data_IF_925883618245
#
_entry.id   IF_925883618245
#
_cell.length_a   1.000
_cell.length_b   1.000
_cell.length_c   1.000
_cell.angle_alpha   90.00
_cell.angle_beta   90.00
_cell.angle_gamma   90.00
#
_symmetry.space_group_name_H-M   'P 1'
#
loop_
_entity.id
_entity.type
_entity.pdbx_description
1 polymer ?
#
# COMPACT_ATOMS: atom_id res chain seq x y z
N UNK A 1 -37.22 -59.30 35.07
CA UNK A 1 -37.33 -57.76 34.71
C UNK A 1 -36.86 -56.30 35.61
N UNK A 2 -36.25 -55.84 34.87
CA UNK A 2 -35.67 -54.61 35.43
C UNK A 2 -34.34 -54.21 34.56
N UNK A 3 -34.45 -53.84 32.98
CA UNK A 3 -33.09 -53.23 32.04
C UNK A 3 -32.49 -51.81 32.72
N UNK A 4 -31.46 -51.36 33.56
CA UNK A 4 -31.09 -50.25 33.62
C UNK A 4 -30.05 -49.63 32.56
N UNK A 5 -30.54 -48.59 32.27
CA UNK A 5 -30.45 -48.20 30.76
C UNK A 5 -29.16 -47.05 32.11
N UNK A 6 -27.91 -46.91 31.11
CA UNK A 6 -27.11 -45.47 31.80
C UNK A 6 -27.16 -45.29 30.33
N UNK A 7 -27.36 -43.81 30.69
CA UNK A 7 -27.29 -41.93 29.77
C UNK A 7 -26.00 -42.25 29.96
N UNK A 8 -25.48 -42.21 28.52
CA UNK A 8 -23.61 -41.43 28.10
C UNK A 8 -24.27 -39.90 27.99
N UNK A 9 -24.05 -38.94 29.04
CA UNK A 9 -24.48 -37.85 29.03
C UNK A 9 -22.82 -36.88 28.18
N UNK A 10 -22.89 -36.60 26.94
CA UNK A 10 -22.14 -36.24 25.70
C UNK A 10 -21.94 -34.59 26.44
N UNK A 11 -21.19 -33.85 27.21
CA UNK A 11 -20.95 -32.62 27.57
C UNK A 11 -20.14 -31.99 25.74
N UNK A 12 -21.31 -31.85 24.94
CA UNK A 12 -20.50 -31.09 24.18
C UNK A 12 -20.10 -29.57 24.58
N UNK A 13 -18.65 -29.17 24.97
CA UNK A 13 -18.41 -27.79 24.81
C UNK A 13 -18.23 -27.12 23.64
N UNK A 14 -19.02 -26.39 23.21
CA UNK A 14 -18.84 -25.72 22.18
C UNK A 14 -18.40 -24.54 22.79
N UNK A 15 -16.83 -24.51 22.42
CA UNK A 15 -16.43 -23.13 22.32
C UNK A 15 -16.76 -22.14 21.21
N UNK A 16 -17.54 -21.74 21.53
CA UNK A 16 -17.73 -20.44 20.77
C UNK A 16 -16.91 -19.51 20.63
N UNK A 17 -15.68 -19.31 19.39
CA UNK A 17 -14.64 -18.78 19.12
C UNK A 17 -15.70 -17.78 18.71
N UNK A 18 -16.18 -16.19 19.85
CA UNK A 18 -16.25 -15.46 19.44
C UNK A 18 -14.96 -14.73 18.79
N UNK A 19 -15.46 -14.58 18.02
CA UNK A 19 -14.62 -13.57 16.55
C UNK A 19 -14.19 -12.17 17.46
N UNK A 20 -13.46 -12.17 18.68
CA UNK A 20 -13.25 -10.96 19.46
C UNK A 20 -12.78 -9.95 18.50
N UNK A 21 -13.50 -8.85 17.99
CA UNK A 21 -13.19 -7.97 17.45
C UNK A 21 -12.03 -7.01 17.89
N UNK A 22 -10.50 -6.61 17.39
CA UNK A 22 -9.75 -6.27 17.95
C UNK A 22 -10.42 -5.09 18.75
N UNK A 23 -9.19 -4.39 19.93
CA UNK A 23 -10.02 -3.24 20.49
C UNK A 23 -8.96 -2.61 20.00
N UNK A 24 -9.23 -1.07 20.58
CA UNK A 24 -8.17 -0.20 20.43
C UNK A 24 -6.30 -0.69 21.30
N UNK A 25 -4.99 -0.38 20.66
CA UNK A 25 -4.10 -0.92 21.33
C UNK A 25 -3.88 -2.41 20.65
N UNK A 26 -4.66 -3.26 20.68
CA UNK A 26 -4.61 -4.53 19.21
C UNK A 26 -3.62 -4.75 18.49
N UNK A 27 -2.75 -5.37 18.44
CA UNK A 27 -1.97 -5.86 17.14
C UNK A 27 -3.20 -5.57 15.58
N UNK A 28 -2.87 -5.34 14.73
CA UNK A 28 -3.60 -4.80 13.83
C UNK A 28 -4.26 -6.27 13.52
N UNK A 29 -3.38 -7.32 13.48
CA UNK A 29 -4.06 -8.74 12.82
C UNK A 29 -3.09 -8.74 11.22
N UNK A 30 -3.89 -9.85 10.86
CA UNK A 30 -3.58 -10.45 9.84
C UNK A 30 -1.98 -10.95 8.99
N UNK A 31 -1.64 -10.33 8.29
CA UNK A 31 -0.68 -9.67 7.61
C UNK A 31 0.10 -8.30 7.76
N UNK A 32 -0.64 -7.47 8.29
CA UNK A 32 -0.37 -6.27 8.69
C UNK A 32 0.14 -5.67 9.89
N UNK A 33 1.51 -5.36 9.64
CA UNK A 33 2.47 -4.55 10.66
C UNK A 33 1.53 -3.45 11.69
N UNK A 34 2.04 -2.76 13.14
CA UNK A 34 1.17 -2.41 13.56
C UNK A 34 -0.36 -2.43 14.86
N UNK A 35 -0.76 -1.81 14.92
CA UNK A 35 -1.55 -1.65 16.12
C UNK A 35 -2.69 -0.51 15.59
N UNK A 36 -4.24 -1.19 16.15
CA UNK A 36 -5.38 -0.65 15.97
C UNK A 36 -5.46 0.57 16.92
N UNK A 37 -5.15 2.06 16.24
CA UNK A 37 -5.35 3.18 17.43
C UNK A 37 -6.06 2.67 18.41
N UNK A 38 -5.36 3.43 19.21
CA UNK A 38 -5.91 3.65 20.86
C UNK A 38 -7.17 4.09 21.29
N UNK A 39 -7.32 5.29 20.51
CA UNK A 39 -8.44 6.09 20.66
C UNK A 39 -8.86 6.95 19.15
N UNK A 40 -10.09 7.54 19.04
CA UNK A 40 -10.46 8.25 17.35
C UNK A 40 -9.63 9.55 16.83
N UNK A 41 -9.19 10.29 17.96
CA UNK A 41 -8.24 11.23 17.81
C UNK A 41 -6.60 11.14 17.21
N UNK A 42 -6.15 9.83 18.13
CA UNK A 42 -4.74 9.51 17.14
C UNK A 42 -4.76 8.40 15.44
N UNK A 43 -6.21 7.70 15.99
CA UNK A 43 -6.86 7.15 14.59
C UNK A 43 -6.96 8.16 13.39
N UNK A 44 -7.83 9.56 13.79
CA UNK A 44 -7.71 10.30 12.67
C UNK A 44 -6.58 10.99 11.67
N UNK A 45 -5.61 11.22 12.72
CA UNK A 45 -3.78 11.55 12.66
C UNK A 45 -3.33 10.41 11.70
N UNK A 46 -3.11 9.34 12.03
CA UNK A 46 -2.64 8.25 11.66
C UNK A 46 -3.12 8.47 9.84
N UNK A 47 -4.36 8.26 9.78
CA UNK A 47 -5.54 8.15 8.51
C UNK A 47 -4.77 9.24 7.82
N UNK A 48 -4.97 10.46 8.32
CA UNK A 48 -4.31 11.81 7.48
C UNK A 48 -3.05 11.56 6.73
N UNK A 49 -1.84 10.78 8.04
CA UNK A 49 -0.75 10.57 7.32
C UNK A 49 -0.56 9.43 6.46
N UNK A 50 -1.49 8.31 6.34
CA UNK A 50 -1.39 7.09 5.22
C UNK A 50 -2.07 7.74 4.26
N UNK A 51 -3.08 8.60 4.43
CA UNK A 51 -3.65 9.32 2.87
C UNK A 51 -2.50 10.45 2.24
N UNK A 52 -1.50 11.26 3.27
CA UNK A 52 -0.94 11.28 2.11
C UNK A 52 0.54 10.57 1.73
N UNK A 53 0.61 9.67 3.29
CA UNK A 53 1.89 8.36 1.74
C UNK A 53 0.99 8.26 0.83
N UNK A 54 -0.41 7.63 0.50
CA UNK A 54 -0.74 7.31 -0.73
C UNK A 54 -0.98 8.64 -1.98
N UNK A 55 -0.75 9.61 -1.61
CA UNK A 55 -0.76 10.41 -2.56
C UNK A 55 1.11 11.01 -2.84
N UNK A 56 1.83 10.83 -2.24
CA UNK A 56 2.87 10.44 -2.12
C UNK A 56 3.55 9.38 -3.17
N UNK A 57 3.46 8.43 -2.83
CA UNK A 57 3.55 7.33 -3.85
C UNK A 57 3.06 7.40 -5.13
N UNK A 58 1.79 7.80 -5.17
CA UNK A 58 1.18 8.06 -6.57
C UNK A 58 1.93 9.45 -7.22
N UNK A 59 2.19 10.23 -6.35
CA UNK A 59 3.55 11.35 -7.26
C UNK A 59 4.57 10.93 -7.61
N UNK A 60 5.55 10.24 -6.76
CA UNK A 60 6.44 9.64 -7.71
C UNK A 60 6.69 8.54 -8.40
N UNK A 61 5.47 7.61 -8.87
CA UNK A 61 5.03 6.60 -9.73
C UNK A 61 4.70 8.09 -10.96
N UNK A 62 4.48 9.28 -10.68
CA UNK A 62 4.15 10.08 -12.00
C UNK A 62 5.10 10.92 -12.45
N UNK A 63 6.49 10.68 -11.40
CA UNK A 63 7.69 11.71 -12.12
C UNK A 63 8.71 10.00 -12.67
N UNK A 64 8.09 8.88 -12.41
CA UNK A 64 8.54 7.72 -13.47
C UNK A 64 7.88 7.66 -14.64
N UNK A 65 6.15 7.99 -14.60
CA UNK A 65 5.81 7.98 -15.99
C UNK A 65 6.44 9.19 -16.74
N UNK A 66 6.74 10.41 -16.24
CA UNK A 66 6.88 11.62 -16.84
C UNK A 66 8.20 11.21 -17.55
N UNK A 67 9.52 10.70 -17.07
CA UNK A 67 10.76 10.14 -17.40
C UNK A 67 10.37 9.02 -18.59
N UNK A 68 9.51 8.22 -18.19
CA UNK A 68 9.16 7.32 -19.52
C UNK A 68 8.88 7.33 -20.45
N UNK A 69 7.99 9.15 -20.24
CA UNK A 69 7.37 9.14 -22.05
C UNK A 69 8.26 10.38 -22.24
N UNK A 70 9.85 10.74 -21.57
CA UNK A 70 10.45 11.74 -22.51
C UNK A 70 10.52 13.09 -21.93
N UNK A 71 9.33 13.54 -21.21
CA UNK A 71 9.37 14.49 -20.31
C UNK A 71 9.95 14.96 -19.68
N UNK A 72 11.21 13.65 -18.57
CA UNK A 72 12.34 14.48 -17.74
C UNK A 72 13.20 14.02 -18.66
N UNK A 73 14.31 14.48 -18.70
CA UNK A 73 15.32 14.42 -20.30
C UNK A 73 16.33 13.09 -19.03
N UNK A 74 17.05 13.39 -17.79
CA UNK A 74 17.82 13.12 -17.19
C UNK A 74 17.40 12.06 -15.29
N UNK A 75 17.98 11.26 -15.23
CA UNK A 75 17.53 10.79 -13.77
C UNK A 75 17.28 11.99 -12.87
N UNK A 76 18.49 13.08 -12.73
CA UNK A 76 18.76 13.96 -12.22
C UNK A 76 17.33 14.97 -12.16
N UNK A 77 16.43 14.58 -13.53
CA UNK A 77 15.21 15.63 -13.25
C UNK A 77 14.44 14.63 -13.06
N UNK A 78 14.22 13.15 -13.36
CA UNK A 78 13.26 12.74 -12.14
C UNK A 78 13.31 12.85 -10.83
N UNK A 79 14.55 12.50 -10.32
CA UNK A 79 14.68 12.73 -8.76
C UNK A 79 14.63 14.27 -8.51
N UNK A 80 14.68 15.08 -9.36
CA UNK A 80 13.87 16.61 -8.58
C UNK A 80 12.59 17.00 -8.82
N UNK A 81 11.68 15.68 -9.31
CA UNK A 81 10.43 15.67 -9.52
C UNK A 81 9.59 14.81 -8.43
N UNK A 82 10.48 14.21 -7.71
CA UNK A 82 10.53 13.11 -6.65
C UNK A 82 10.49 14.34 -5.44
N UNK A 83 11.99 15.12 -5.37
CA UNK A 83 12.18 15.89 -4.34
C UNK A 83 10.74 17.18 -4.48
N UNK A 84 10.39 17.52 -5.02
CA UNK A 84 8.58 18.14 -5.16
C UNK A 84 7.79 17.48 -4.47
N UNK A 85 7.71 16.23 -5.12
CA UNK A 85 6.09 15.05 -4.19
C UNK A 85 6.98 14.97 -2.78
N UNK A 86 8.19 14.98 -2.34
CA UNK A 86 8.67 14.79 -0.70
C UNK A 86 8.32 16.32 -0.17
N UNK A 87 8.51 17.34 -0.82
CA UNK A 87 8.07 18.66 -0.22
C UNK A 87 6.73 18.89 -0.16
N UNK A 88 5.71 18.52 -0.64
CA UNK A 88 4.04 18.45 -0.78
C UNK A 88 3.84 17.24 0.42
N UNK A 89 4.20 16.34 0.74
CA UNK A 89 4.10 15.66 1.43
C UNK A 89 4.49 15.70 2.79
N UNK A 90 5.69 16.82 3.01
CA UNK A 90 6.64 17.19 4.09
C UNK A 90 5.06 18.41 4.39
N UNK A 91 4.78 19.31 3.73
CA UNK A 91 3.99 20.74 4.01
C UNK A 91 2.47 20.09 4.03
N UNK A 92 2.20 18.80 4.13
CA UNK A 92 0.43 18.02 4.21
C UNK A 92 1.16 17.54 5.54
N UNK A 93 1.63 16.86 5.92
CA UNK A 93 2.22 16.22 7.57
C UNK A 93 2.60 17.01 8.23
N UNK A 94 3.66 18.20 7.87
CA UNK A 94 3.76 19.49 8.86
C UNK A 94 2.80 20.32 9.02
N UNK A 95 2.09 20.53 8.48
CA UNK A 95 0.35 20.64 8.48
C UNK A 95 -0.88 20.02 9.65
N UNK A 96 -0.31 18.87 9.09
CA UNK A 96 -1.41 17.81 10.61
C UNK A 96 -0.61 17.62 12.04
N UNK A 97 0.59 17.65 12.01
CA UNK A 97 1.64 17.35 13.30
C UNK A 97 1.08 18.87 14.01
N UNK A 98 0.97 20.30 13.59
CA UNK A 98 1.18 21.30 14.11
C UNK A 98 -0.29 22.54 13.88
N UNK A 99 -1.00 22.07 13.15
CA UNK A 99 -2.02 23.09 12.97
C UNK A 99 -3.31 22.71 12.63
N UNK A 100 -3.25 21.57 13.28
CA UNK A 100 -4.69 20.45 13.28
C UNK A 100 -5.09 19.72 14.46
N UNK A 101 -5.56 20.19 15.30
CA UNK A 101 -5.80 18.79 16.64
C UNK A 101 -6.51 17.51 15.90
N UNK A 102 -5.95 16.65 16.15
CA UNK A 102 -5.26 16.41 16.78
C UNK A 102 -3.59 16.52 16.44
N UNK A 103 -2.52 16.94 17.30
CA UNK A 103 -1.42 16.70 16.99
C UNK A 103 -1.04 15.20 17.14
N UNK A 104 -0.64 14.41 15.86
CA UNK A 104 0.10 13.08 15.73
C UNK A 104 0.57 12.88 17.08
N UNK A 105 0.48 11.55 17.60
CA UNK A 105 1.23 11.70 18.45
C UNK A 105 2.83 10.74 17.85
N UNK A 106 3.41 12.36 18.53
CA UNK A 106 5.16 11.82 17.34
C UNK A 106 5.90 11.15 18.11
N UNK A 107 5.50 9.99 18.97
CA UNK A 107 6.43 9.24 20.00
C UNK A 107 6.74 7.93 19.04
N UNK A 108 5.88 7.29 17.87
CA UNK A 108 6.11 6.43 17.38
C UNK A 108 5.97 6.53 15.76
N UNK A 109 5.40 7.70 15.14
CA UNK A 109 5.36 8.24 13.95
C UNK A 109 6.67 8.50 13.53
N UNK A 110 7.10 9.12 12.40
CA UNK A 110 8.51 9.23 11.75
C UNK A 110 8.23 9.67 9.90
N UNK A 111 7.95 10.94 9.98
CA UNK A 111 7.00 11.46 8.68
C UNK A 111 8.13 10.87 7.63
N UNK A 112 9.60 11.33 7.67
CA UNK A 112 10.71 10.80 6.85
C UNK A 112 10.66 9.39 6.79
N UNK A 113 10.51 8.87 7.62
CA UNK A 113 10.89 7.55 7.47
C UNK A 113 9.70 6.55 7.07
N UNK A 114 8.80 7.42 6.63
CA UNK A 114 7.56 6.85 5.61
C UNK A 114 7.89 7.00 4.39
N UNK A 115 8.37 8.31 4.28
CA UNK A 115 8.54 8.84 2.87
C UNK A 115 9.76 7.70 2.26
N UNK A 116 10.52 7.54 3.22
CA UNK A 116 12.37 7.17 2.37
C UNK A 116 11.66 5.51 2.13
N UNK A 117 10.99 5.20 3.00
CA UNK A 117 10.20 3.65 2.57
C UNK A 117 8.98 3.51 1.55
N UNK A 118 8.36 4.21 1.37
CA UNK A 118 7.81 4.54 0.20
C UNK A 118 8.69 5.00 -1.28
N UNK A 119 9.23 5.65 -0.94
CA UNK A 119 10.37 6.12 -1.77
C UNK A 119 11.35 4.50 -2.77
N UNK A 120 11.75 4.30 -1.43
CA UNK A 120 12.50 2.91 -1.72
C UNK A 120 11.44 1.47 -2.22
N UNK A 121 10.53 1.93 -2.12
CA UNK A 121 9.23 0.31 -2.60
C UNK A 121 8.80 1.15 -4.14
N UNK A 122 9.08 2.09 -4.11
CA UNK A 122 8.38 2.24 -5.82
C UNK A 122 9.39 2.20 -6.85
N UNK A 123 10.86 3.09 -6.19
CA UNK A 123 12.20 3.00 -7.05
C UNK A 123 12.36 1.52 -6.96
N UNK A 124 12.48 0.82 -6.02
CA UNK A 124 12.96 -0.73 -6.65
C UNK A 124 12.13 -1.51 -7.52
N UNK A 125 11.08 -0.78 -7.45
CA UNK A 125 9.78 -1.79 -8.29
C UNK A 125 9.67 -1.35 -9.65
N UNK A 126 10.67 -0.02 -10.00
CA UNK A 126 10.38 0.70 -10.98
C UNK A 126 10.64 0.03 -12.20
N UNK A 127 11.49 -1.28 -12.68
CA UNK A 127 12.34 -2.41 -13.09
C UNK A 127 10.69 -3.16 -13.87
N UNK A 128 10.08 -3.63 -12.82
CA UNK A 128 9.13 -4.61 -12.96
C UNK A 128 8.09 -3.74 -13.59
N UNK A 129 7.86 -2.18 -13.45
CA UNK A 129 6.94 -1.46 -14.87
C UNK A 129 7.44 -1.36 -16.00
N UNK A 130 9.09 -0.86 -16.07
CA UNK A 130 9.89 -0.25 -17.44
C UNK A 130 10.91 -1.50 -17.38
N UNK A 131 10.14 -2.39 -18.09
CA UNK A 131 11.37 -3.62 -18.17
C UNK A 131 11.73 -3.66 -20.00
N UNK A 132 11.51 -3.06 -20.36
CA UNK A 132 11.42 -2.36 -21.55
C UNK A 132 12.66 -1.35 -22.27
N UNK A 133 13.73 -2.01 -23.05
CA UNK A 133 14.42 -0.38 -23.82
C UNK A 133 15.98 -0.96 -23.67
N UNK A 134 16.79 -0.18 -23.66
CA UNK A 134 17.85 -0.01 -23.93
C UNK A 134 18.81 1.20 -22.88
N UNK A 135 18.18 2.01 -22.83
CA UNK A 135 18.82 3.39 -22.04
C UNK A 135 18.45 2.66 -20.41
N UNK A 136 19.44 2.72 -19.79
CA UNK A 136 19.12 2.91 -18.13
C UNK A 136 18.11 3.82 -17.66
N UNK A 137 17.01 3.20 -16.79
CA UNK A 137 16.27 4.26 -16.42
C UNK A 137 17.37 5.13 -15.63
N UNK A 138 17.95 4.92 -14.58
CA UNK A 138 19.09 5.81 -13.96
C UNK A 138 18.65 5.89 -12.37
N UNK A 139 19.73 6.84 -11.70
CA UNK A 139 19.70 7.14 -10.25
C UNK A 139 19.39 5.66 -10.04
N UNK A 140 18.75 5.64 -9.14
CA UNK A 140 17.80 5.01 -7.55
C UNK A 140 17.11 4.05 -8.35
N UNK A 141 16.67 4.06 -9.82
CA UNK A 141 15.23 3.43 -10.39
C UNK A 141 15.91 2.41 -10.92
N UNK A 142 15.99 1.19 -11.20
CA UNK A 142 16.14 0.03 -11.87
C UNK A 142 15.34 -0.11 -13.27
N UNK A 143 15.87 -0.69 -14.35
CA UNK A 143 15.01 -0.73 -15.06
C UNK A 143 15.74 0.08 -16.10
N UNK A 144 14.50 0.56 -17.58
CA UNK A 144 14.86 1.25 -18.67
C UNK A 144 14.46 1.70 -19.60
N UNK A 145 14.16 3.42 -19.91
CA UNK A 145 13.56 4.25 -20.48
C UNK A 145 12.91 3.25 -21.60
N UNK A 146 11.53 3.29 -21.73
CA UNK A 146 11.07 3.05 -23.09
C UNK A 146 11.15 3.37 -24.57
N UNK A 147 11.31 2.17 -24.88
CA UNK A 147 12.50 2.76 -26.52
C UNK A 147 11.28 2.99 -27.22
N UNK A 148 9.92 3.08 -27.36
CA UNK A 148 8.75 3.71 -28.14
C UNK A 148 7.58 4.46 -27.00
N UNK A 149 7.03 5.28 -28.25
CA UNK A 149 5.59 5.65 -27.36
C UNK A 149 4.46 4.97 -27.03
N UNK A 150 4.15 4.05 -27.65
CA UNK A 150 3.13 2.88 -27.11
C UNK A 150 3.67 1.79 -26.05
N UNK A 151 4.72 1.55 -25.98
CA UNK A 151 5.21 1.21 -24.71
C UNK A 151 5.36 1.88 -23.86
N UNK A 152 6.07 3.15 -23.52
CA UNK A 152 5.60 4.18 -22.44
C UNK A 152 4.23 4.59 -22.14
N UNK A 153 3.52 4.13 -22.93
CA UNK A 153 2.15 4.25 -22.27
C UNK A 153 1.37 3.65 -21.48
N UNK A 154 2.00 2.06 -22.32
CA UNK A 154 1.61 1.02 -21.46
C UNK A 154 1.86 1.04 -20.19
N UNK A 155 3.50 0.92 -19.90
CA UNK A 155 4.20 0.85 -19.13
C UNK A 155 3.78 1.83 -17.94
N UNK A 156 3.85 3.48 -18.14
CA UNK A 156 2.88 4.40 -17.50
C UNK A 156 1.47 4.19 -16.91
N UNK A 157 0.47 2.94 -17.79
CA UNK A 157 -0.79 2.85 -16.95
C UNK A 157 0.03 1.82 -16.20
N UNK A 158 0.81 0.82 -16.06
CA UNK A 158 0.52 0.22 -15.32
C UNK A 158 1.12 0.26 -13.88
N UNK A 159 1.85 1.56 -13.94
CA UNK A 159 2.50 2.16 -12.58
C UNK A 159 1.45 3.45 -12.28
N UNK A 160 0.35 3.60 -13.11
CA UNK A 160 -0.49 4.10 -12.71
C UNK A 160 -1.90 3.43 -12.01
N UNK A 161 -2.03 2.15 -12.42
CA UNK A 161 -2.38 1.32 -11.71
C UNK A 161 -1.64 0.77 -10.25
N UNK A 162 -0.38 0.59 -9.83
CA UNK A 162 0.13 0.16 -9.39
C UNK A 162 0.19 1.23 -8.25
N UNK A 163 0.29 2.78 -8.52
CA UNK A 163 -0.38 3.92 -7.39
C UNK A 163 -2.11 3.82 -6.83
N UNK A 164 -2.91 3.30 -7.72
CA UNK A 164 -3.99 2.84 -7.53
C UNK A 164 -4.40 1.60 -6.33
N UNK A 165 -3.40 0.85 -6.81
CA UNK A 165 -3.16 -0.52 -5.66
C UNK A 165 -2.72 -0.16 -4.46
N UNK A 166 -1.87 0.65 -4.62
CA UNK A 166 -1.53 0.84 -3.05
C UNK A 166 -2.31 1.62 -2.54
N UNK A 167 -3.05 2.94 -3.25
CA UNK A 167 -3.59 3.57 -2.46
C UNK A 167 -4.90 2.85 -1.92
N UNK A 168 -5.39 1.83 -2.63
CA UNK A 168 -6.71 1.11 -2.19
C UNK A 168 -6.41 0.00 -0.81
N UNK A 169 -5.39 -0.39 -0.93
CA UNK A 169 -4.45 -1.15 0.28
C UNK A 169 -4.49 -0.29 1.45
N UNK A 170 -3.89 0.69 1.55
CA UNK A 170 -4.32 2.00 2.55
C UNK A 170 -5.36 2.10 2.94
N UNK A 171 -6.63 1.97 2.26
CA UNK A 171 -8.06 2.27 2.68
C UNK A 171 -8.52 0.95 3.27
N UNK A 172 -7.78 -0.30 3.11
CA UNK A 172 -8.68 -1.52 3.89
C UNK A 172 -7.76 -1.25 4.81
N UNK A 173 -6.54 -0.96 5.05
CA UNK A 173 -5.93 -0.56 6.19
C UNK A 173 -6.61 0.63 7.52
N UNK A 174 -7.15 1.94 6.45
CA UNK A 174 -7.82 2.76 7.25
C UNK A 174 -9.24 2.01 7.45
N UNK A 175 -9.98 1.55 6.79
CA UNK A 175 -11.53 0.95 7.76
C UNK A 175 -11.23 -0.11 8.70
N UNK A 176 -9.96 -0.73 8.65
CA UNK A 176 -9.35 -1.74 9.55
C UNK A 176 -9.30 -0.80 10.78
N UNK A 177 -8.72 0.26 10.57
CA UNK A 177 -8.07 1.23 12.02
C UNK A 177 -9.48 2.12 12.30
N UNK A 178 -10.81 2.17 11.85
CA UNK A 178 -11.66 2.47 12.56
C UNK A 178 -12.63 1.78 12.57
N UNK A 179 -12.12 0.48 13.34
CA UNK A 179 -12.59 -0.83 13.66
C UNK A 179 -14.41 -1.24 12.72
N UNK A 180 -14.03 -0.67 11.52
CA UNK A 180 -15.28 -0.87 10.72
C UNK A 180 -15.11 -2.36 9.86
N UNK A 181 -14.28 -2.72 9.74
CA UNK A 181 -13.75 -4.67 9.19
C UNK A 181 -12.80 -5.10 10.61
N UNK A 182 -13.01 -6.50 10.54
CA UNK A 182 -12.34 -7.36 10.97
C UNK A 182 -11.22 -7.44 10.33
N UNK A 183 -10.02 -8.09 10.57
CA UNK A 183 -8.81 -8.68 9.76
C UNK A 183 -9.26 -9.74 8.66
N UNK A 184 -10.17 -10.33 8.58
CA UNK A 184 -10.98 -11.32 7.59
C UNK A 184 -11.00 -10.53 6.52
N UNK A 185 -11.78 -9.59 7.47
CA UNK A 185 -12.93 -8.30 6.10
C UNK A 185 -11.86 -7.43 5.69
N UNK A 186 -11.10 -7.04 5.85
CA UNK A 186 -9.61 -6.15 5.63
C UNK A 186 -8.92 -7.19 4.61
N UNK A 187 -8.51 -8.31 4.78
CA UNK A 187 -8.09 -8.76 3.95
C UNK A 187 -8.17 -9.29 2.58
N UNK A 188 -10.01 -9.51 2.77
CA UNK A 188 -10.63 -9.84 1.46
C UNK A 188 -10.93 -8.48 0.82
N UNK A 189 -10.62 -7.17 1.33
CA UNK A 189 -10.40 -5.93 0.54
C UNK A 189 -9.75 -6.01 0.26
N UNK A 190 -8.22 -5.96 0.33
CA UNK A 190 -7.27 -6.27 -0.16
C UNK A 190 -7.14 -7.04 -1.19
N UNK A 191 -7.65 -8.00 -1.53
CA UNK A 191 -7.46 -9.45 -2.63
C UNK A 191 -8.85 -8.05 -4.24
N UNK A 192 -9.72 -8.11 -3.33
CA UNK A 192 -10.64 -7.13 -4.08
C UNK A 192 -9.81 -6.22 -4.94
N UNK A 193 -8.99 -5.18 -4.36
CA UNK A 193 -7.93 -4.26 -4.76
C UNK A 193 -6.58 -4.63 -5.36
N UNK A 194 -6.23 -5.69 -5.39
CA UNK A 194 -5.06 -6.82 -6.48
C UNK A 194 -6.52 -7.15 -7.54
N UNK A 195 -7.64 -7.80 -7.41
CA UNK A 195 -7.95 -8.59 -8.65
C UNK A 195 -8.12 -7.33 -9.60
N UNK A 196 -8.45 -5.40 -8.94
CA UNK A 196 -8.88 -4.65 -9.75
C UNK A 196 -8.07 -4.16 -10.44
N UNK A 197 -6.43 -4.53 -10.28
CA UNK A 197 -5.68 -3.93 -10.12
C UNK A 197 -5.14 -4.93 -11.80
N UNK A 198 -5.13 -6.05 -11.50
CA UNK A 198 -4.96 -7.16 -12.58
C UNK A 198 -5.84 -7.39 -13.51
N UNK A 199 -7.29 -7.44 -13.55
CA UNK A 199 -8.06 -7.48 -14.59
C UNK A 199 -8.40 -5.50 -15.38
N UNK A 200 -7.61 -4.57 -14.48
CA UNK A 200 -7.53 -3.43 -15.35
C UNK A 200 -6.06 -3.59 -16.31
N UNK A 201 -5.20 -4.28 -15.79
CA UNK A 201 -4.14 -4.04 -16.42
C UNK A 201 -4.39 -4.97 -18.05
N UNK A 202 -5.29 -6.37 -17.39
CA UNK A 202 -5.70 -7.29 -18.89
C UNK A 202 -6.29 -6.48 -19.82
N UNK A 203 -6.59 -5.12 -19.50
CA UNK A 203 -7.33 -4.12 -20.53
C UNK A 203 -6.33 -3.42 -21.34
N UNK A 204 -5.10 -3.18 -20.66
CA UNK A 204 -4.01 -2.65 -21.84
C UNK A 204 -3.61 -3.61 -22.73
N UNK A 205 -3.87 -2.11 -24.20
CA UNK A 205 -3.09 -3.35 -25.09
C UNK A 205 -1.77 -2.59 -25.89
N UNK A 206 -0.79 -3.57 -26.24
CA UNK A 206 0.29 -2.75 -26.93
C UNK A 206 1.54 -2.43 -25.80
N UNK A 207 1.15 -3.42 -24.63
CA UNK A 207 2.31 -3.91 -23.91
C UNK A 207 3.52 -4.41 -24.30
N UNK A 208 4.92 -4.29 -23.65
CA UNK A 208 5.97 -4.76 -24.55
C UNK A 208 6.30 -6.28 -23.69
N UNK A 209 6.39 -7.56 -24.03
CA UNK A 209 6.75 -8.48 -23.84
C UNK A 209 6.67 -9.11 -22.38
N UNK A 210 7.74 -8.23 -21.71
CA UNK A 210 8.60 -8.54 -20.33
C UNK A 210 6.90 -7.89 -19.60
N UNK A 211 6.22 -7.43 -20.08
CA UNK A 211 4.71 -7.25 -19.22
C UNK A 211 3.56 -8.23 -19.46
N UNK A 212 3.83 -9.46 -19.12
CA UNK A 212 2.47 -10.67 -18.70
C UNK A 212 2.01 -10.63 -17.80
N UNK A 213 0.20 -11.07 -17.88
CA UNK A 213 -0.42 -11.02 -16.67
C UNK A 213 0.36 -11.96 -14.98
N UNK A 214 1.27 -12.65 -15.61
CA UNK A 214 2.37 -13.28 -14.85
C UNK A 214 2.82 -12.18 -13.79
N UNK A 215 3.73 -11.67 -14.37
CA UNK A 215 4.55 -10.64 -13.73
C UNK A 215 4.05 -8.92 -13.14
N UNK A 216 2.52 -9.25 -13.71
CA UNK A 216 2.45 -8.06 -13.59
C UNK A 216 1.30 -8.18 -12.12
N UNK A 217 0.87 -9.43 -11.78
CA UNK A 217 0.25 -10.10 -10.98
C UNK A 217 0.85 -10.03 -9.72
N UNK A 218 2.53 -10.87 -10.07
CA UNK A 218 3.68 -10.76 -8.74
C UNK A 218 4.15 -10.01 -8.40
N UNK A 219 4.25 -8.11 -9.24
CA UNK A 219 4.15 -7.03 -8.61
C UNK A 219 3.39 -6.56 -7.58
N UNK A 220 1.90 -6.57 -8.20
CA UNK A 220 1.20 -6.25 -7.48
C UNK A 220 1.22 -7.29 -6.11
N UNK A 221 1.01 -8.55 -6.21
CA UNK A 221 1.39 -9.19 -4.87
C UNK A 221 2.74 -8.69 -3.83
N UNK A 222 3.63 -8.15 -4.52
CA UNK A 222 5.32 -7.51 -3.46
C UNK A 222 4.51 -6.11 -2.92
N UNK A 223 3.78 -4.81 -4.31
CA UNK A 223 3.12 -3.71 -3.57
C UNK A 223 2.01 -4.49 -2.44
N UNK A 224 1.38 -5.28 -2.09
CA UNK A 224 0.79 -5.79 -1.59
C UNK A 224 1.60 -5.83 -0.20
N UNK A 225 2.18 -7.01 -0.21
CA UNK A 225 3.25 -7.45 1.25
C UNK A 225 4.24 -6.08 1.52
N UNK A 226 4.30 -4.86 0.70
CA UNK A 226 5.17 -3.80 0.97
C UNK A 226 4.14 -3.09 1.89
N UNK A 227 2.95 -2.90 1.38
CA UNK A 227 1.89 -2.34 2.39
C UNK A 227 1.74 -2.91 3.86
N UNK A 228 1.59 -3.94 4.05
CA UNK A 228 1.21 -4.92 4.94
C UNK A 228 2.04 -4.09 6.00
N UNK A 229 3.83 -4.69 5.75
CA UNK A 229 4.96 -4.78 6.40
C UNK A 229 4.83 -3.15 6.92
N UNK A 230 4.43 -2.23 5.67
CA UNK A 230 4.53 -0.63 6.57
C UNK A 230 4.12 -0.28 6.76
N UNK A 231 2.68 -1.01 7.21
CA UNK A 231 1.47 -0.26 7.80
C UNK A 231 1.54 0.26 9.32
N UNK A 232 2.44 -0.69 10.05
CA UNK A 232 2.97 -0.33 11.01
C UNK A 232 4.11 1.09 11.35
N UNK A 233 4.65 1.47 10.57
CA UNK A 233 4.96 3.23 10.25
C UNK A 233 3.84 4.36 10.36
N UNK A 234 2.84 3.55 9.77
CA UNK A 234 1.61 4.57 9.87
C UNK A 234 0.61 4.90 11.05
N UNK A 235 -0.06 2.98 11.73
CA UNK A 235 -0.51 2.72 12.62
C UNK A 235 0.37 2.26 13.66
N UNK A 236 0.67 3.08 14.49
CA UNK A 236 2.09 2.70 15.27
C UNK A 236 1.46 3.29 16.74
N UNK A 237 0.73 4.05 16.96
CA UNK A 237 -0.09 4.02 18.66
C UNK A 237 -0.57 2.54 19.46
N UNK A 238 0.21 2.37 20.88
CA UNK A 238 -0.49 1.60 20.93
C UNK A 238 -1.56 2.05 22.38
#
# INVERSE_FOLDING_TARGET
MARRLVFVALLAIMFAVGVAWAAPGDPFGGDDSGFIPPDTVTQKCEAKVGKAAGKYVKCVFACHAQRAKGKLATADAEDGCEDICEGKYDETIGKATTTVPPVCPPSCMSPMSIQIIWKGVVDSGNGQIYCEGTTPFGGDDPGFVPSTAPFALCESKLGGLAAKLVGCLMKCHESRSKEKTDATQEETCEDSCKTSYTNKFALITGCPPCLTPTTVSNYGDSLRTSTDNNNGTVYCAN
#
